data_IF_937348819472
#
_entry.id   IF_937348819472
#
_cell.length_a   1.000
_cell.length_b   1.000
_cell.length_c   1.000
_cell.angle_alpha   90.00
_cell.angle_beta   90.00
_cell.angle_gamma   90.00
#
_symmetry.space_group_name_H-M   'P 1'
#
loop_
_entity.id
_entity.type
_entity.pdbx_description
1 polymer ?
#
# COMPACT_ATOMS: atom_id res chain seq x y z
N UNK A 1 -10.64 23.71 7.83
CA UNK A 1 -10.89 22.18 7.76
C UNK A 1 -12.09 21.36 7.63
N UNK A 2 -12.25 20.70 6.88
CA UNK A 2 -13.45 19.94 6.06
C UNK A 2 -13.77 18.50 6.70
N UNK A 3 -12.26 17.32 7.09
CA UNK A 3 -12.74 16.94 8.04
C UNK A 3 -11.60 16.64 8.82
N UNK A 4 -12.07 15.43 9.88
CA UNK A 4 -11.20 15.56 11.12
C UNK A 4 -10.11 13.51 10.22
N UNK A 5 -8.85 13.60 10.57
CA UNK A 5 -8.22 12.45 9.93
C UNK A 5 -8.03 11.62 11.58
N UNK A 6 -8.48 10.55 11.17
CA UNK A 6 -8.68 9.53 12.79
C UNK A 6 -7.72 8.53 12.33
N UNK A 7 -7.35 7.73 11.57
CA UNK A 7 -5.79 7.22 11.49
C UNK A 7 -4.76 7.59 10.49
N UNK A 8 -3.53 7.23 10.82
CA UNK A 8 -2.48 6.79 9.12
C UNK A 8 -2.34 5.32 8.77
N UNK A 9 -2.38 5.02 7.40
CA UNK A 9 -2.42 3.60 7.06
C UNK A 9 -1.46 4.00 6.22
N UNK A 10 -0.50 2.66 6.25
CA UNK A 10 0.71 2.92 4.75
C UNK A 10 0.64 1.39 4.48
N UNK A 11 1.14 1.46 3.11
CA UNK A 11 1.03 0.22 2.14
C UNK A 11 2.52 0.07 1.58
N UNK A 12 2.80 -1.30 1.68
CA UNK A 12 4.07 -1.59 0.30
C UNK A 12 3.83 -3.52 0.39
N UNK A 13 5.07 -3.81 0.51
CA UNK A 13 5.20 -5.51 0.39
C UNK A 13 5.23 -5.85 1.93
N UNK A 14 4.73 -6.48 2.37
CA UNK A 14 4.50 -7.03 3.77
C UNK A 14 6.03 -8.37 3.17
N UNK A 15 6.52 -8.35 4.18
CA UNK A 15 7.69 -9.91 4.57
C UNK A 15 7.48 -10.67 5.36
N UNK A 16 7.88 -11.82 5.32
CA UNK A 16 7.88 -12.37 6.46
C UNK A 16 9.34 -12.99 6.69
N UNK A 17 10.06 -12.26 7.28
CA UNK A 17 11.55 -12.46 7.62
C UNK A 17 12.24 -13.89 8.16
N UNK A 18 11.70 -14.21 8.86
CA UNK A 18 11.78 -15.70 9.45
C UNK A 18 11.79 -16.99 7.90
N UNK A 19 10.75 -16.64 7.12
CA UNK A 19 10.42 -17.28 6.10
C UNK A 19 11.64 -17.28 5.00
N UNK A 20 11.84 -16.48 5.26
CA UNK A 20 13.07 -16.01 4.11
C UNK A 20 13.94 -16.16 4.54
N UNK A 21 14.74 -16.09 5.51
CA UNK A 21 15.97 -16.78 6.37
C UNK A 21 15.97 -18.07 6.02
N UNK A 22 14.67 -18.69 6.78
CA UNK A 22 14.85 -20.40 7.14
C UNK A 22 15.40 -21.03 5.05
N UNK A 23 14.25 -19.97 4.56
CA UNK A 23 14.25 -20.77 3.49
C UNK A 23 15.75 -20.72 2.89
N UNK A 24 16.85 -19.21 3.00
CA UNK A 24 17.91 -19.35 2.05
C UNK A 24 18.72 -19.48 3.17
N UNK A 25 18.61 -19.99 4.57
CA UNK A 25 19.87 -20.72 5.28
C UNK A 25 20.64 -19.66 5.57
N UNK A 26 19.93 -18.22 5.85
CA UNK A 26 21.56 -16.85 5.58
C UNK A 26 19.75 -15.92 6.59
N UNK A 27 20.46 -15.07 7.66
CA UNK A 27 19.86 -13.65 8.08
C UNK A 27 19.81 -12.77 6.99
N UNK A 28 18.97 -12.32 7.04
CA UNK A 28 17.89 -11.47 6.05
C UNK A 28 17.77 -9.80 6.37
N UNK A 29 18.44 -9.29 6.03
CA UNK A 29 18.44 -7.31 6.00
C UNK A 29 17.66 -6.98 5.66
N UNK A 30 16.46 -6.40 5.39
CA UNK A 30 15.40 -6.05 5.13
C UNK A 30 15.71 -4.49 4.38
N UNK A 31 17.07 -3.82 4.84
CA UNK A 31 17.34 -2.57 4.04
C UNK A 31 18.88 -2.91 3.32
N UNK A 32 18.79 -4.11 2.93
CA UNK A 32 20.14 -4.86 2.02
C UNK A 32 19.49 -4.76 0.50
N UNK A 33 17.78 -4.46 0.70
CA UNK A 33 17.73 -4.49 -0.88
C UNK A 33 16.90 -2.88 -1.22
N UNK A 34 17.26 -2.70 -2.09
CA UNK A 34 17.02 -0.68 -2.35
C UNK A 34 16.78 -0.74 -3.53
N UNK A 35 16.79 -1.43 -4.68
CA UNK A 35 16.56 -1.34 -5.97
C UNK A 35 15.32 -2.67 -6.41
N UNK A 36 15.24 -2.40 -7.38
CA UNK A 36 14.19 -3.81 -8.14
C UNK A 36 14.96 -4.60 -8.84
N UNK A 37 16.18 -4.60 -9.36
CA UNK A 37 16.67 -5.98 -9.56
C UNK A 37 17.52 -6.11 -8.56
N UNK A 38 17.61 -5.67 -7.33
CA UNK A 38 18.56 -6.37 -6.11
C UNK A 38 16.71 -7.33 -5.40
N UNK A 39 15.43 -6.65 -5.07
CA UNK A 39 13.95 -7.39 -5.27
C UNK A 39 13.92 -8.72 -6.37
N UNK A 40 14.81 -8.16 -7.46
CA UNK A 40 14.43 -9.19 -8.25
C UNK A 40 14.97 -10.99 -7.83
N UNK A 41 16.29 -10.37 -8.03
CA UNK A 41 17.57 -11.29 -7.32
C UNK A 41 17.27 -12.48 -6.58
N UNK A 42 16.72 -11.14 -5.36
CA UNK A 42 15.90 -12.19 -3.65
C UNK A 42 14.99 -12.99 -4.24
N UNK A 43 13.96 -12.57 -4.87
CA UNK A 43 12.95 -13.66 -5.49
C UNK A 43 13.48 -15.10 -6.20
N UNK A 44 14.46 -14.72 -7.45
CA UNK A 44 15.32 -15.26 -7.75
C UNK A 44 15.91 -16.62 -6.83
N UNK A 45 16.58 -15.79 -5.40
CA UNK A 45 17.39 -16.80 -4.80
C UNK A 45 16.05 -17.53 -3.88
N UNK A 46 15.21 -16.89 -3.56
CA UNK A 46 13.97 -18.09 -3.02
C UNK A 46 13.73 -19.23 -3.64
N UNK A 47 13.54 -18.46 -4.86
CA UNK A 47 13.15 -19.95 -5.99
C UNK A 47 14.03 -20.97 -6.37
N UNK A 48 15.16 -20.72 -6.38
CA UNK A 48 16.29 -21.83 -6.47
C UNK A 48 16.67 -22.25 -5.38
N UNK A 49 16.44 -21.65 -3.76
CA UNK A 49 15.81 -22.44 -3.02
C UNK A 49 15.13 -23.05 -2.19
N UNK A 50 13.65 -23.06 -3.36
CA UNK A 50 12.87 -24.20 -3.28
C UNK A 50 11.29 -23.35 -2.82
N UNK A 51 11.65 -21.99 -3.08
CA UNK A 51 9.95 -21.58 -2.42
C UNK A 51 9.81 -21.32 -4.10
N UNK A 52 8.87 -22.11 -4.94
CA UNK A 52 8.42 -21.79 -6.28
C UNK A 52 7.62 -20.34 -6.57
N UNK A 53 6.79 -19.80 -5.53
CA UNK A 53 5.86 -18.34 -6.26
C UNK A 53 6.16 -17.42 -4.82
N UNK A 54 7.75 -16.66 -4.67
CA UNK A 54 7.24 -15.79 -3.35
C UNK A 54 6.85 -15.29 -2.68
N UNK A 55 5.74 -14.53 -3.72
CA UNK A 55 4.83 -13.46 -4.11
C UNK A 55 4.00 -13.51 -3.89
N UNK A 56 2.52 -12.78 -2.83
CA UNK A 56 1.07 -12.69 -3.13
C UNK A 56 0.74 -11.32 -4.24
N UNK A 57 -0.13 -11.93 -4.64
CA UNK A 57 -0.83 -10.27 -5.29
C UNK A 57 -2.13 -10.63 -5.52
N UNK A 58 -2.62 -9.93 -4.86
CA UNK A 58 -4.51 -9.62 -4.47
C UNK A 58 -4.64 -9.38 -5.73
N UNK A 59 -6.04 -9.80 -6.07
CA UNK A 59 -6.85 -9.30 -7.21
C UNK A 59 -7.71 -8.30 -7.21
N UNK A 60 -8.13 -8.44 -5.67
CA UNK A 60 -9.28 -7.02 -5.62
C UNK A 60 -8.47 -5.77 -6.17
N UNK A 61 -9.98 -4.62 -6.74
CA UNK A 61 -10.18 -3.88 -7.60
C UNK A 61 -9.63 -2.77 -6.35
N UNK A 62 -9.73 -2.66 -5.41
CA UNK A 62 -9.25 -1.49 -4.52
C UNK A 62 -7.93 -1.75 -4.62
N UNK A 63 -7.52 -3.21 -4.59
CA UNK A 63 -6.09 -2.87 -4.08
C UNK A 63 -4.80 -3.01 -5.12
N UNK A 64 -5.85 -3.22 -6.40
CA UNK A 64 -4.90 -2.92 -8.01
C UNK A 64 -5.35 -1.65 -8.50
N UNK A 65 -6.48 -1.45 -8.49
CA UNK A 65 -6.37 0.13 -9.08
C UNK A 65 -6.63 1.64 -7.94
N UNK A 66 -6.76 1.12 -6.73
CA UNK A 66 -6.45 2.18 -5.98
C UNK A 66 -4.81 2.40 -5.40
N UNK A 67 -4.52 1.27 -4.69
CA UNK A 67 -3.45 1.18 -4.07
C UNK A 67 -1.42 0.82 -4.67
N UNK A 68 -1.80 -0.09 -5.60
CA UNK A 68 -0.97 -0.20 -6.56
C UNK A 68 -1.03 0.83 -7.70
N UNK A 69 -1.64 1.07 -8.68
CA UNK A 69 -1.99 1.74 -9.79
C UNK A 69 -1.61 3.67 -9.65
N UNK A 70 -1.95 3.62 -8.02
CA UNK A 70 -2.07 4.94 -7.56
C UNK A 70 -0.28 5.09 -7.08
N UNK A 71 0.83 4.53 -7.50
CA UNK A 71 1.96 4.66 -7.56
C UNK A 71 2.17 5.55 -8.84
N UNK A 72 1.98 5.33 -10.22
CA UNK A 72 1.93 6.71 -11.22
C UNK A 72 1.95 7.57 -11.00
N UNK A 73 1.73 8.42 -10.25
CA UNK A 73 0.93 9.30 -9.71
C UNK A 73 1.20 10.00 -8.23
N UNK A 74 1.24 9.22 -7.64
CA UNK A 74 2.10 9.63 -6.23
C UNK A 74 3.34 9.50 -5.81
N UNK A 75 4.23 8.29 -6.83
CA UNK A 75 5.68 8.51 -6.89
C UNK A 75 6.55 9.45 -8.24
N UNK A 76 5.11 10.46 -8.33
CA UNK A 76 6.11 12.06 -9.60
C UNK A 76 6.91 12.54 -8.66
N UNK A 77 6.31 13.12 -7.26
CA UNK A 77 7.40 14.01 -6.14
C UNK A 77 7.26 13.20 -4.66
N UNK A 78 6.15 12.73 -4.72
CA UNK A 78 6.12 12.54 -3.73
C UNK A 78 5.26 12.93 -2.33
N UNK A 79 4.31 14.17 -3.29
CA UNK A 79 3.12 15.26 -2.97
C UNK A 79 2.17 15.11 -3.17
N UNK A 80 1.24 14.85 -2.12
CA UNK A 80 -0.44 15.14 -3.06
C UNK A 80 -0.64 16.41 -4.10
N UNK A 81 0.16 16.98 -4.04
CA UNK A 81 0.02 18.08 -5.05
C UNK A 81 0.60 17.65 -6.44
N UNK A 82 1.99 17.14 -6.42
CA UNK A 82 2.58 16.80 -7.86
C UNK A 82 1.81 15.44 -8.01
N UNK A 83 0.98 14.89 -7.34
CA UNK A 83 0.46 13.48 -7.93
C UNK A 83 -0.85 14.05 -8.78
N UNK A 84 -1.62 15.66 -8.68
CA UNK A 84 -2.77 16.05 -8.90
C UNK A 84 -2.04 16.90 -10.12
N UNK A 85 -0.79 17.20 -9.96
CA UNK A 85 -0.16 17.43 -11.80
C UNK A 85 -0.29 16.58 -12.51
N UNK A 86 0.19 15.53 -12.22
CA UNK A 86 -0.03 14.32 -13.26
C UNK A 86 -1.03 14.21 -13.86
N UNK A 87 -2.40 13.99 -12.88
CA UNK A 87 -3.37 13.30 -13.34
C UNK A 87 -4.27 14.42 -14.25
N UNK A 88 -4.18 15.89 -14.07
CA UNK A 88 -4.41 16.91 -14.28
C UNK A 88 -3.49 17.08 -16.53
N UNK A 89 -2.42 16.70 -16.24
CA UNK A 89 -1.35 16.40 -17.44
C UNK A 89 -2.03 15.15 -18.26
N UNK A 90 -2.47 14.05 -17.33
CA UNK A 90 -3.19 13.43 -17.97
C UNK A 90 -4.20 13.42 -18.98
N UNK A 91 -5.49 14.40 -17.75
CA UNK A 91 -6.75 14.96 -18.11
C UNK A 91 -6.66 15.66 -19.67
N UNK A 92 -5.24 16.49 -19.59
CA UNK A 92 -5.31 17.19 -20.91
C UNK A 92 -5.10 16.94 -22.01
N UNK A 93 -4.22 15.88 -21.80
CA UNK A 93 -3.31 14.84 -23.09
C UNK A 93 -1.88 15.71 -23.47
N UNK A 94 -1.44 16.17 -22.25
CA UNK A 94 -0.25 16.77 -22.04
C UNK A 94 0.97 15.85 -21.97
N UNK A 95 0.49 14.92 -21.43
CA UNK A 95 1.58 13.82 -20.92
C UNK A 95 1.22 13.03 -21.49
N UNK A 96 2.08 11.38 -22.46
CA UNK A 96 1.94 10.99 -22.66
C UNK A 96 2.73 9.70 -21.98
N UNK A 97 1.68 8.65 -20.81
CA UNK A 97 1.65 7.20 -20.41
C UNK A 97 2.76 6.49 -20.84
N UNK A 98 2.66 6.43 -22.12
CA UNK A 98 4.15 5.45 -22.81
C UNK A 98 5.47 5.36 -22.65
N UNK A 99 5.44 7.48 -22.64
CA UNK A 99 6.82 7.43 -22.56
C UNK A 99 7.20 8.14 -21.08
N UNK A 100 6.41 8.27 -19.94
CA UNK A 100 6.51 8.21 -18.81
C UNK A 100 6.86 7.54 -18.09
N UNK A 101 8.36 7.80 -16.84
CA UNK A 101 8.87 7.01 -16.70
C UNK A 101 8.44 5.98 -15.32
N UNK A 102 7.64 6.74 -14.79
CA UNK A 102 6.65 6.37 -13.72
C UNK A 102 6.01 5.18 -13.72
N UNK A 103 5.14 5.19 -15.33
CA UNK A 103 4.57 4.16 -15.70
C UNK A 103 5.58 3.31 -16.39
N UNK A 104 6.55 3.25 -16.89
CA UNK A 104 7.11 2.41 -17.32
C UNK A 104 7.50 1.43 -16.18
N UNK A 105 7.93 2.57 -15.00
CA UNK A 105 8.62 1.69 -13.68
C UNK A 105 7.82 0.65 -12.96
N UNK A 106 6.45 1.85 -12.61
CA UNK A 106 5.35 0.60 -11.99
C UNK A 106 4.56 -0.49 -13.05
N UNK A 107 5.23 -0.85 -14.47
CA UNK A 107 4.71 -2.02 -15.02
C UNK A 107 6.00 -2.52 -15.20
N UNK A 108 7.07 -2.55 -15.15
CA UNK A 108 8.38 -3.27 -14.89
C UNK A 108 8.18 -4.34 -13.25
N UNK A 109 7.89 -3.30 -12.34
CA UNK A 109 7.80 -3.72 -11.15
C UNK A 109 6.55 -4.72 -11.17
N UNK A 110 5.17 -4.61 -11.22
CA UNK A 110 4.21 -5.27 -11.37
C UNK A 110 4.21 -6.59 -12.50
N UNK A 111 4.90 -6.36 -12.95
CA UNK A 111 5.78 -7.88 -13.89
C UNK A 111 6.53 -8.61 -13.12
N UNK A 112 7.40 -7.94 -12.37
CA UNK A 112 8.48 -8.96 -11.81
C UNK A 112 6.95 -9.82 -10.61
N UNK A 113 6.26 -8.99 -9.94
CA UNK A 113 5.47 -9.29 -8.99
C UNK A 113 4.38 -10.51 -9.72
N UNK A 114 3.64 -10.20 -10.98
CA UNK A 114 3.22 -11.01 -11.55
C UNK A 114 3.88 -12.43 -11.67
N UNK A 115 5.26 -12.25 -12.56
CA UNK A 115 5.66 -13.80 -12.58
C UNK A 115 5.94 -14.36 -11.40
N UNK A 116 6.18 -13.68 -10.04
CA UNK A 116 6.53 -14.77 -8.79
C UNK A 116 4.86 -14.86 -8.24
N UNK A 117 4.04 -14.25 -8.92
CA UNK A 117 2.69 -14.43 -8.00
C UNK A 117 2.20 -16.10 -7.74
N UNK A 118 2.03 -16.31 -6.42
CA UNK A 118 1.33 -17.48 -6.03
C UNK A 118 0.55 -18.03 -6.85
N UNK A 119 -0.02 -17.42 -7.22
CA UNK A 119 -1.89 -17.63 -8.02
C UNK A 119 -1.29 -17.26 -9.40
N UNK A 120 -0.26 -17.48 -9.78
CA UNK A 120 0.23 -16.59 -10.97
C UNK A 120 -0.83 -17.61 -12.51
N UNK A 121 -1.00 -19.11 -11.90
CA UNK A 121 -2.03 -19.59 -12.86
C UNK A 121 -3.47 -19.22 -13.08
N UNK A 122 -3.72 -19.00 -11.78
CA UNK A 122 -5.31 -18.32 -11.62
C UNK A 122 -5.54 -17.18 -10.74
N UNK A 123 -5.02 -15.96 -11.04
CA UNK A 123 -4.67 -14.63 -10.51
C UNK A 123 -5.81 -14.29 -10.11
N UNK A 124 -6.85 -14.51 -10.92
CA UNK A 124 -8.93 -14.12 -10.58
C UNK A 124 -9.20 -14.74 -10.07
N UNK A 125 -8.88 -16.54 -9.38
CA UNK A 125 -9.09 -17.34 -8.58
C UNK A 125 -8.77 -16.94 -6.91
N UNK A 126 -7.46 -16.25 -6.64
CA UNK A 126 -6.85 -16.02 -5.37
C UNK A 126 -7.53 -16.02 -4.88
N UNK A 127 -7.67 -15.89 -3.21
CA UNK A 127 -8.05 -15.82 -1.99
C UNK A 127 -7.38 -14.69 -1.27
N UNK A 128 -7.87 -13.42 -0.69
CA UNK A 128 -7.46 -12.36 0.24
C UNK A 128 -7.18 -13.59 1.32
N UNK A 129 -7.92 -14.06 1.96
CA UNK A 129 -7.72 -14.91 3.25
C UNK A 129 -6.46 -15.76 3.32
N UNK A 130 -6.22 -16.68 2.19
CA UNK A 130 -5.58 -17.75 1.74
C UNK A 130 -4.33 -17.19 1.69
N UNK A 131 -3.94 -15.69 1.64
CA UNK A 131 -2.77 -14.88 1.15
C UNK A 131 -2.36 -14.84 2.39
N UNK A 132 -2.60 -14.46 3.21
CA UNK A 132 -2.66 -14.46 4.96
C UNK A 132 -2.04 -15.56 5.53
N UNK A 133 -2.70 -16.89 4.58
CA UNK A 133 -2.17 -18.23 5.43
C UNK A 133 -1.17 -18.00 4.56
N UNK A 134 -0.83 -18.00 3.48
CA UNK A 134 0.32 -18.37 2.78
C UNK A 134 1.46 -17.77 3.36
N UNK A 135 1.53 -16.45 3.38
CA UNK A 135 2.59 -15.53 3.76
C UNK A 135 3.02 -16.04 5.22
N UNK A 136 2.46 -16.62 6.33
CA UNK A 136 2.63 -17.16 7.62
C UNK A 136 3.16 -18.41 7.46
N UNK A 137 2.37 -19.07 6.74
CA UNK A 137 2.65 -20.77 6.71
C UNK A 137 4.25 -20.92 5.46
N UNK A 138 5.01 -19.90 5.22
CA UNK A 138 6.05 -20.06 4.21
C UNK A 138 6.11 -20.24 2.75
N UNK A 139 4.62 -20.20 2.22
CA UNK A 139 4.42 -20.75 0.99
C UNK A 139 5.04 -19.60 -0.20
N UNK A 140 4.77 -18.27 0.41
CA UNK A 140 4.68 -17.09 0.52
C UNK A 140 6.13 -15.99 1.13
N UNK A 141 6.80 -15.03 0.81
CA UNK A 141 7.76 -14.14 1.67
C UNK A 141 7.52 -13.06 1.33
N UNK A 142 6.72 -12.57 0.50
CA UNK A 142 5.98 -11.36 0.50
C UNK A 142 4.90 -11.53 -0.12
N UNK A 143 4.10 -10.27 0.59
CA UNK A 143 2.73 -9.99 0.29
C UNK A 143 2.24 -8.59 -0.16
N UNK A 144 2.06 -7.95 -1.50
CA UNK A 144 1.45 -6.73 -1.28
C UNK A 144 0.23 -5.87 -0.97
N UNK A 145 0.58 -5.23 0.11
CA UNK A 145 -0.88 -5.05 1.16
C UNK A 145 -0.27 -4.33 1.96
N UNK A 146 -1.11 -3.03 3.50
CA UNK A 146 -1.16 -2.45 3.73
C UNK A 146 -0.77 -2.64 5.58
N UNK A 147 -0.71 -1.92 6.53
CA UNK A 147 -0.76 -2.15 7.80
C UNK A 147 -2.32 -2.96 8.41
N UNK A 148 -2.84 -3.01 7.58
CA UNK A 148 -4.79 -3.07 7.75
C UNK A 148 -4.95 -4.45 8.06
N UNK A 149 -4.40 -5.03 7.03
CA UNK A 149 -3.56 -6.71 6.87
C UNK A 149 -2.90 -7.58 8.35
N UNK A 150 -2.80 -7.06 9.29
CA UNK A 150 -2.51 -7.53 10.17
C UNK A 150 -3.45 -8.26 11.19
N UNK A 151 -4.61 -7.72 11.37
CA UNK A 151 -5.75 -8.62 12.12
C UNK A 151 -5.65 -10.64 11.31
N UNK A 152 -5.61 -10.40 9.82
CA UNK A 152 -5.72 -11.38 8.75
C UNK A 152 -4.68 -12.36 9.14
N UNK A 153 -3.68 -11.88 9.09
CA UNK A 153 -2.04 -12.47 9.31
C UNK A 153 -2.39 -12.86 10.84
N UNK A 154 -2.58 -12.48 11.79
CA UNK A 154 -2.62 -12.85 13.42
C UNK A 154 -3.73 -13.47 13.40
N UNK A 155 -4.67 -13.81 12.54
CA UNK A 155 -5.68 -14.71 12.94
C UNK A 155 -4.90 -16.23 12.19
N UNK A 156 -4.56 -16.19 10.73
CA UNK A 156 -3.72 -16.74 10.11
C UNK A 156 -2.04 -17.76 11.46
N UNK A 157 -2.80 -17.27 12.37
CA UNK A 157 -1.15 -17.58 13.52
C UNK A 157 -0.05 -16.86 13.50
N UNK A 158 0.03 -15.74 12.46
CA UNK A 158 1.28 -15.04 12.88
C UNK A 158 1.53 -14.29 14.38
N UNK A 159 3.10 -14.65 14.76
CA UNK A 159 2.98 -14.15 15.68
C UNK A 159 3.27 -12.82 16.01
N UNK A 160 3.27 -11.72 17.04
CA UNK A 160 3.64 -10.46 17.24
C UNK A 160 5.26 -10.34 17.47
N UNK A 161 6.00 -10.36 16.22
CA UNK A 161 7.06 -10.22 16.38
C UNK A 161 7.79 -9.48 15.25
N UNK A 162 9.24 -9.15 15.17
CA UNK A 162 9.77 -8.14 14.52
C UNK A 162 10.16 -8.85 12.94
N UNK A 163 9.45 -10.39 12.86
CA UNK A 163 9.65 -11.17 11.12
C UNK A 163 9.00 -10.39 10.82
N UNK A 164 7.72 -9.38 10.61
CA UNK A 164 7.03 -9.13 9.95
C UNK A 164 7.05 -7.58 9.86
N UNK A 165 7.49 -6.96 8.75
CA UNK A 165 7.58 -5.35 8.33
C UNK A 165 7.25 -5.56 7.02
N UNK A 166 7.80 -4.37 6.36
CA UNK A 166 7.39 -3.70 5.01
C UNK A 166 9.06 -3.56 4.40
N UNK A 167 9.33 -3.90 2.91
CA UNK A 167 10.06 -3.48 2.10
C UNK A 167 8.95 -2.05 1.08
N UNK A 168 9.94 -1.21 0.55
CA UNK A 168 9.75 -0.16 -0.98
C UNK A 168 9.05 -0.78 -1.83
N UNK A 169 7.91 -0.64 -2.51
CA UNK A 169 7.87 -0.81 -3.62
C UNK A 169 8.68 -0.76 -4.77
N UNK A 170 9.63 -1.16 -5.36
CA UNK A 170 10.76 -0.66 -5.53
C UNK A 170 10.56 -0.86 -7.38
N UNK A 171 10.90 0.99 -7.36
CA UNK A 171 10.13 1.06 -9.28
C UNK A 171 11.32 1.08 -10.06
N UNK A 172 12.76 1.44 -10.02
CA UNK A 172 13.68 1.25 -10.66
C UNK A 172 15.21 0.99 -9.92
N UNK A 173 16.40 1.00 -10.61
CA UNK A 173 17.50 1.26 -10.23
C UNK A 173 18.75 2.26 -9.23
N UNK A 174 17.73 3.04 -8.97
CA UNK A 174 18.32 4.33 -8.09
C UNK A 174 18.28 3.75 -6.78
N UNK A 175 19.40 3.76 -6.11
CA UNK A 175 18.82 3.08 -4.81
C UNK A 175 19.17 4.48 -4.05
N UNK A 176 19.20 6.04 -4.60
CA UNK A 176 18.46 7.21 -3.79
C UNK A 176 17.15 7.84 -4.34
N UNK A 177 16.48 6.86 -5.41
CA UNK A 177 14.97 7.45 -5.67
C UNK A 177 14.61 7.19 -4.19
N UNK A 178 13.27 8.68 -4.04
CA UNK A 178 12.91 8.09 -2.36
C UNK A 178 11.50 7.20 -2.68
N UNK A 179 10.95 6.53 -3.81
CA UNK A 179 10.02 5.42 -4.15
C UNK A 179 11.07 4.52 -3.17
N UNK A 180 12.10 4.20 -3.69
CA UNK A 180 12.76 2.82 -3.31
C UNK A 180 13.23 3.03 -1.84
N UNK A 181 13.18 3.87 -1.17
CA UNK A 181 13.88 4.02 0.18
C UNK A 181 12.62 4.53 0.98
N UNK A 182 11.32 5.31 0.63
CA UNK A 182 10.35 5.59 1.59
C UNK A 182 8.88 4.66 1.23
N UNK A 183 8.23 4.57 2.64
CA UNK A 183 6.99 3.83 1.95
C UNK A 183 5.81 5.11 1.71
N UNK A 184 4.63 4.86 1.18
CA UNK A 184 3.65 5.74 1.19
C UNK A 184 2.50 5.56 2.73
N UNK A 185 2.68 6.68 3.00
CA UNK A 185 1.58 6.63 4.29
C UNK A 185 0.88 8.00 4.67
N UNK A 186 -0.03 7.84 4.91
CA UNK A 186 -0.93 8.86 4.74
C UNK A 186 -2.27 8.80 5.56
N UNK A 187 -2.64 9.65 6.00
CA UNK A 187 -3.91 10.17 7.20
C UNK A 187 -5.61 9.13 5.78
N UNK A 188 -5.70 7.98 5.62
CA UNK A 188 -6.38 7.33 5.48
C UNK A 188 -8.14 6.96 5.33
N UNK A 189 -8.38 7.05 6.60
CA UNK A 189 -9.76 7.31 7.00
C UNK A 189 -10.15 9.07 8.00
N UNK A 190 -11.27 9.53 6.98
CA UNK A 190 -11.76 10.94 7.42
C UNK A 190 -13.41 10.58 7.72
N UNK A 191 -13.12 11.14 9.20
CA UNK A 191 -13.96 11.49 9.41
C UNK A 191 -15.08 13.21 9.19
N UNK A 192 -16.39 13.38 9.16
CA UNK A 192 -17.06 14.49 8.58
C UNK A 192 -18.19 14.43 9.75
N UNK A 193 -18.34 15.34 9.77
CA UNK A 193 -19.76 16.09 10.37
C UNK A 193 -20.86 16.85 9.38
N UNK A 194 -21.65 16.29 8.90
CA UNK A 194 -22.65 16.59 8.19
C UNK A 194 -23.74 17.56 8.97
N UNK A 195 -23.27 18.99 8.73
CA UNK A 195 -24.38 19.95 9.84
C UNK A 195 -25.41 20.45 8.75
N UNK A 196 -26.18 19.21 7.69
CA UNK A 196 -27.16 19.26 7.14
C UNK A 196 -28.39 18.66 7.64
N UNK A 197 -28.14 17.31 8.36
CA UNK A 197 -28.94 16.07 8.62
C UNK A 197 -29.06 16.12 9.82
N UNK A 198 -28.24 16.86 11.18
CA UNK A 198 -27.74 16.83 12.33
C UNK A 198 -27.90 18.17 13.29
N UNK A 199 -28.66 18.43 14.48
CA UNK A 199 -28.91 19.26 15.18
C UNK A 199 -27.58 19.29 16.01
N UNK A 200 -27.56 21.01 16.24
CA UNK A 200 -26.74 21.62 16.77
C UNK A 200 -26.34 21.10 17.83
N UNK A 201 -26.95 20.27 18.91
CA UNK A 201 -26.50 19.52 19.98
C UNK A 201 -25.97 18.10 19.44
N UNK A 202 -26.01 17.46 18.20
CA UNK A 202 -25.57 16.45 18.05
C UNK A 202 -24.45 17.16 17.61
N UNK A 203 -24.21 18.20 16.21
CA UNK A 203 -22.77 18.57 16.42
C UNK A 203 -21.64 18.62 17.55
N UNK A 204 -22.17 19.30 18.35
CA UNK A 204 -21.67 19.71 19.60
C UNK A 204 -21.15 18.39 20.24
N UNK A 205 -21.90 16.91 20.50
CA UNK A 205 -21.89 15.92 21.01
C UNK A 205 -20.69 14.92 20.13
N UNK A 206 -20.63 15.32 18.37
CA UNK A 206 -19.94 14.53 17.69
C UNK A 206 -18.23 15.26 18.30
N UNK A 207 -18.37 16.65 17.90
CA UNK A 207 -17.66 17.70 18.26
C UNK A 207 -16.97 17.08 19.62
N UNK A 208 -17.45 16.92 20.95
CA UNK A 208 -16.63 16.19 22.01
C UNK A 208 -16.03 15.07 22.20
N UNK A 209 -16.69 14.46 21.46
CA UNK A 209 -16.14 13.01 21.11
C UNK A 209 -14.84 12.86 20.54
N UNK A 210 -15.00 13.74 19.23
CA UNK A 210 -13.36 13.58 18.36
C UNK A 210 -12.45 14.61 19.69
N UNK A 211 -12.99 15.69 20.20
CA UNK A 211 -12.16 16.34 20.99
C UNK A 211 -11.20 15.07 22.21
N UNK A 212 -12.26 14.09 22.70
CA UNK A 212 -12.23 13.00 23.59
C UNK A 212 -11.04 12.36 23.50
N UNK A 213 -11.33 12.05 22.02
CA UNK A 213 -10.46 10.81 21.10
C UNK A 213 -8.74 11.09 21.15
N UNK A 214 -8.78 12.48 21.03
CA UNK A 214 -7.33 13.53 20.72
C UNK A 214 -7.06 13.90 22.28
N UNK A 215 -7.35 14.51 23.13
CA UNK A 215 -7.24 15.22 24.15
C UNK A 215 -7.06 13.65 25.38
N UNK A 216 -8.16 12.78 25.45
CA UNK A 216 -8.02 12.46 26.78
C UNK A 216 -7.02 11.07 26.62
N UNK A 217 -6.84 11.11 27.90
CA UNK A 217 -5.73 9.45 27.93
C UNK A 217 -6.45 8.38 27.94
N UNK A 218 -7.97 8.18 27.90
CA UNK A 218 -8.54 6.63 27.59
C UNK A 218 -8.61 7.53 25.85
N UNK A 219 -8.88 8.11 25.53
CA UNK A 219 -9.58 8.12 24.08
C UNK A 219 -7.98 7.89 23.07
N UNK A 220 -6.35 8.20 23.88
CA UNK A 220 -5.56 7.75 23.54
C UNK A 220 -4.80 6.76 23.38
N UNK A 221 -5.23 6.14 24.48
CA UNK A 221 -4.93 4.59 24.46
C UNK A 221 -5.89 3.69 23.92
N UNK A 222 -7.32 4.02 23.87
CA UNK A 222 -8.47 3.39 22.79
C UNK A 222 -7.95 3.07 21.50
N UNK A 223 -7.77 4.31 20.63
CA UNK A 223 -7.26 4.57 19.10
C UNK A 223 -5.75 3.37 19.35
N UNK A 224 -4.78 3.30 19.77
CA UNK A 224 -3.61 2.95 19.56
C UNK A 224 -3.86 1.40 19.83
N UNK A 225 -4.38 1.11 21.40
CA UNK A 225 -4.22 -0.03 22.40
C UNK A 225 -5.29 -1.14 21.71
N UNK A 226 -6.32 -0.82 21.68
CA UNK A 226 -7.54 -0.85 21.66
C UNK A 226 -8.03 -1.24 20.07
N UNK A 227 -8.00 0.00 19.35
CA UNK A 227 -8.61 -0.27 17.69
C UNK A 227 -7.26 -0.57 16.75
N UNK A 228 -6.06 -0.39 17.43
CA UNK A 228 -4.92 -0.45 16.28
C UNK A 228 -4.47 0.35 15.67
N UNK A 229 -5.19 1.50 15.50
CA UNK A 229 -5.06 2.37 14.75
C UNK A 229 -3.54 3.29 15.09
N UNK A 230 -3.10 3.70 13.90
CA UNK A 230 -1.47 4.50 13.77
C UNK A 230 -2.31 6.24 14.14
N UNK A 231 -2.24 7.02 15.50
CA UNK A 231 -3.01 8.06 15.17
C UNK A 231 -1.76 9.15 14.74
N UNK A 232 -2.70 9.95 13.88
CA UNK A 232 -2.46 11.23 12.92
C UNK A 232 -1.82 12.56 14.16
N UNK A 233 -1.98 12.33 14.88
CA UNK A 233 -1.68 13.61 15.84
C UNK A 233 -0.62 13.25 16.44
N UNK A 234 0.50 14.31 17.01
CA UNK A 234 1.76 14.05 17.38
C UNK A 234 1.85 14.35 19.35
N UNK A 235 0.40 14.63 19.40
CA UNK A 235 0.55 14.14 21.11
C UNK A 235 -0.08 13.13 21.64
N UNK A 236 -0.37 12.06 20.78
CA UNK A 236 -0.40 10.82 21.29
C UNK A 236 0.47 10.20 21.37
N UNK A 237 1.11 9.70 22.78
CA UNK A 237 2.19 9.28 23.12
C UNK A 237 2.39 7.28 23.30
N UNK A 238 1.31 7.11 22.66
CA UNK A 238 1.19 5.35 22.66
C UNK A 238 1.73 4.95 20.96
N UNK A 239 2.57 3.73 21.12
CA UNK A 239 2.51 3.40 19.74
C UNK A 239 1.72 1.84 19.86
N UNK A 240 1.66 1.74 18.05
CA UNK A 240 1.29 0.12 17.90
C UNK A 240 1.74 -1.27 18.52
N UNK A 241 0.89 -1.76 18.65
CA UNK A 241 1.23 -3.00 19.38
C UNK A 241 1.73 -3.98 18.13
N UNK A 242 1.08 -4.12 17.25
CA UNK A 242 1.58 -5.25 15.72
C UNK A 242 2.64 -4.50 15.41
N UNK A 243 3.54 -5.50 14.81
CA UNK A 243 4.69 -5.12 14.02
C UNK A 243 4.40 -4.36 12.56
N UNK A 244 3.09 -4.61 11.86
CA UNK A 244 3.08 -3.67 10.69
C UNK A 244 3.07 -2.29 10.60
N UNK A 245 1.91 -1.95 11.96
CA UNK A 245 1.75 -0.40 12.29
C UNK A 245 2.46 0.07 12.94
N UNK A 246 3.40 -0.84 14.12
CA UNK A 246 4.60 -0.68 14.26
C UNK A 246 5.58 0.05 13.30
N UNK A 247 5.85 -0.47 12.24
CA UNK A 247 6.62 -0.47 11.20
C UNK A 247 6.79 1.45 10.45
N UNK A 248 5.25 1.03 9.98
CA UNK A 248 4.49 2.55 9.63
C UNK A 248 4.92 3.89 10.79
N UNK A 249 4.34 3.56 11.80
CA UNK A 249 4.70 4.16 12.61
C UNK A 249 5.70 4.66 12.89
N UNK A 250 7.49 4.31 13.15
CA UNK A 250 8.81 4.48 12.79
C UNK A 250 8.85 5.23 11.66
N UNK A 251 8.40 4.52 10.20
CA UNK A 251 9.37 5.43 9.32
C UNK A 251 8.62 6.85 9.28
N UNK A 252 7.11 6.93 9.49
CA UNK A 252 6.91 8.42 9.77
C UNK A 252 7.31 9.48 10.72
N UNK A 253 7.90 8.93 11.97
CA UNK A 253 8.82 9.42 12.81
C UNK A 253 10.40 9.34 12.59
N UNK A 254 10.80 8.97 11.59
CA UNK A 254 11.84 8.73 11.01
C UNK A 254 11.95 9.59 9.72
N UNK A 255 10.82 10.21 9.29
CA UNK A 255 10.63 10.70 7.71
C UNK A 255 11.39 10.14 6.79
N UNK A 256 10.94 8.86 6.77
CA UNK A 256 11.42 8.06 5.68
C UNK A 256 9.30 7.51 5.35
N UNK A 257 9.09 8.24 4.98
CA UNK A 257 7.63 7.99 4.63
C UNK A 257 6.69 8.80 3.72
N UNK A 258 6.43 9.02 2.62
CA UNK A 258 5.53 10.19 2.03
C UNK A 258 4.51 10.34 1.88
N UNK A 259 3.84 11.18 1.97
CA UNK A 259 2.26 11.52 2.31
C UNK A 259 2.04 11.92 1.02
N UNK A 260 1.61 11.04 -0.27
CA UNK A 260 0.82 11.34 -1.38
C UNK A 260 -0.43 10.95 -1.17
N UNK A 261 -1.33 11.45 -1.80
CA UNK A 261 -2.97 11.17 -1.90
C UNK A 261 -3.11 11.68 -2.90
N UNK A 262 -3.52 10.71 -3.97
CA UNK A 262 -4.16 11.62 -4.96
C UNK A 262 -5.64 11.46 -4.87
N UNK A 263 -6.56 12.41 -5.25
CA UNK A 263 -7.58 13.17 -5.66
C UNK A 263 -8.36 12.51 -6.70
N UNK A 264 -9.10 11.54 -6.96
CA UNK A 264 -9.67 10.92 -7.86
C UNK A 264 -11.16 10.32 -7.70
N UNK A 265 -11.79 10.16 -8.96
CA UNK A 265 -12.99 10.00 -9.04
C UNK A 265 -13.32 8.68 -8.29
N UNK A 266 -14.33 8.64 -7.84
CA UNK A 266 -15.12 7.95 -6.83
C UNK A 266 -14.98 6.01 -7.60
N UNK A 267 -15.18 6.28 -8.75
CA UNK A 267 -15.10 4.65 -9.27
C UNK A 267 -13.92 4.77 -9.81
N UNK A 268 -13.01 5.33 -9.36
CA UNK A 268 -11.48 5.31 -10.31
C UNK A 268 -10.57 3.82 -9.86
N UNK A 269 -11.18 3.29 -8.71
CA UNK A 269 -10.60 2.07 -8.12
C UNK A 269 -11.29 0.84 -8.51
N UNK A 270 -12.39 1.10 -8.87
CA UNK A 270 -13.18 0.10 -9.34
C UNK A 270 -13.22 0.07 -10.91
N UNK A 271 -12.98 0.95 -11.99
CA UNK A 271 -13.00 1.07 -13.38
C UNK A 271 -11.55 0.37 -13.82
N UNK A 272 -10.53 1.12 -12.81
CA UNK A 272 -8.93 1.10 -13.42
C UNK A 272 -9.07 -0.17 -12.40
N UNK A 273 -9.27 -0.75 -11.37
CA UNK A 273 -8.85 -1.74 -10.67
C UNK A 273 -9.57 -3.24 -12.06
N UNK A 274 -10.62 -3.05 -12.37
CA UNK A 274 -10.79 -4.11 -14.04
C UNK A 274 -10.08 -4.30 -14.89
N UNK A 275 -9.57 -3.10 -15.12
CA UNK A 275 -8.40 -2.95 -16.30
C UNK A 275 -6.80 -3.30 -16.07
N UNK A 276 -7.14 -3.50 -14.68
CA UNK A 276 -5.79 -4.37 -13.98
C UNK A 276 -5.77 -5.43 -13.94
N UNK A 277 -6.76 -5.79 -13.65
CA UNK A 277 -7.40 -7.31 -12.71
C UNK A 277 -6.81 -8.13 -14.82
N UNK A 278 -7.33 -7.35 -15.61
CA UNK A 278 -6.96 -8.42 -17.18
C UNK A 278 -5.87 -8.04 -17.59
N UNK A 279 -5.07 -7.26 -16.75
CA UNK A 279 -3.42 -7.06 -16.88
C UNK A 279 -2.88 -7.86 -16.11
N UNK A 280 -2.83 -8.35 -14.81
CA UNK A 280 -2.27 -9.32 -14.05
C UNK A 280 -2.84 -11.10 -14.69
N UNK A 281 -4.09 -11.03 -15.24
CA UNK A 281 -4.59 -12.22 -15.96
C UNK A 281 -3.78 -12.65 -17.04
N UNK A 282 -3.19 -11.77 -17.68
CA UNK A 282 -2.83 -11.31 -19.14
C UNK A 282 -3.59 -11.46 -19.93
N UNK A 283 -4.12 -10.83 -19.14
CA UNK A 283 -5.39 -10.82 -21.23
C UNK A 283 -5.77 -9.56 -21.47
N UNK A 284 -4.67 -8.46 -20.97
CA UNK A 284 -4.35 -6.98 -21.87
C UNK A 284 -2.96 -7.33 -21.82
N UNK A 285 -2.31 -6.04 -22.66
CA UNK A 285 -0.99 -5.94 -22.78
C UNK A 285 -0.81 -4.93 -22.12
N UNK A 286 0.58 -4.41 -22.07
CA UNK A 286 0.73 -3.00 -21.50
C UNK A 286 0.29 -1.88 -21.88
N UNK A 287 0.19 -1.69 -23.59
CA UNK A 287 -0.50 -0.66 -23.97
C UNK A 287 -1.73 -0.86 -24.31
N UNK A 288 -2.76 -2.03 -23.81
CA UNK A 288 -3.61 -1.91 -23.84
C UNK A 288 -4.16 -1.02 -22.34
N UNK A 289 -3.25 -1.30 -21.49
CA UNK A 289 -3.96 -0.46 -19.84
C UNK A 289 -3.34 0.78 -19.92
N UNK A 290 -2.61 0.89 -20.54
CA UNK A 290 -2.16 2.57 -20.39
C UNK A 290 -3.31 3.08 -21.27
N UNK A 291 -3.53 2.46 -22.37
CA UNK A 291 -4.41 2.82 -23.56
C UNK A 291 -5.84 2.95 -22.26
N UNK A 292 -6.67 2.33 -21.44
CA UNK A 292 -7.60 2.61 -20.49
C UNK A 292 -7.24 3.30 -19.60
N UNK A 293 -6.39 3.86 -18.69
CA UNK A 293 -5.89 4.69 -18.50
C UNK A 293 -5.74 6.14 -19.02
N UNK A 294 -5.47 6.47 -20.07
CA UNK A 294 -5.88 7.18 -20.79
C UNK A 294 -7.37 7.59 -21.14
N UNK A 295 -8.05 6.96 -21.58
CA UNK A 295 -9.74 6.73 -22.11
C UNK A 295 -10.16 7.20 -20.40
N UNK A 296 -9.90 6.93 -19.52
CA UNK A 296 -10.80 6.65 -18.27
C UNK A 296 -10.53 8.48 -18.18
N UNK A 297 -9.43 8.95 -18.00
CA UNK A 297 -8.84 10.07 -17.31
C UNK A 297 -9.26 11.32 -18.87
N UNK A 298 -9.55 11.38 -20.10
CA UNK A 298 -10.34 12.00 -21.10
C UNK A 298 -11.72 11.50 -21.09
N UNK A 299 -12.40 11.29 -20.18
CA UNK A 299 -13.97 10.97 -19.69
C UNK A 299 -13.83 11.78 -18.32
N UNK A 300 -13.12 11.96 -17.97
CA UNK A 300 -12.80 12.85 -16.48
C UNK A 300 -13.05 14.42 -16.67
N UNK A 301 -12.44 14.83 -17.99
CA UNK A 301 -12.38 16.29 -18.53
C UNK A 301 -13.65 17.06 -18.39
#
# INVERSE_FOLDING_TARGET
IYSFPLCIEGRRLIYNRSVIEETLGREFDPLSVTTMDEFAALLDQLTEAGMKRPVSVAKEDWSLGAHQLQYIYETYDGTSEGAQEVIEAIKEGTLDLNSYDRMNQFLNMFDILREYNVARKDPLGADYDEMAIDLVDGKTAFWFNGNWAWPNLSEAGAENSDAYGFLPYFLNNDPEDFANREIQASPSKQIMIDGRVVSDQERAAAREFLNWIVFSEIGQQMIVKTCNLIPPFQNNPYEPADPLSRDIYNRVHEERAFNASAIVPNDHWAVLGASMQKYLAGRSSREELIQSIENYWEEQR
#
